data_IF_326313728055
#
_entry.id   IF_326313728055
#
_cell.length_a   1.000
_cell.length_b   1.000
_cell.length_c   1.000
_cell.angle_alpha   90.00
_cell.angle_beta   90.00
_cell.angle_gamma   90.00
#
_symmetry.space_group_name_H-M   'P 1'
#
loop_
_entity.id
_entity.type
_entity.pdbx_description
1 polymer ?
#
# COMPACT_ATOMS: atom_id res chain seq x y z
N UNK A 1 -4.65 24.19 -35.46
CA UNK A 1 -2.88 24.67 -35.16
C UNK A 1 -2.96 25.12 -33.63
N UNK A 2 -2.49 24.26 -32.41
CA UNK A 2 -2.21 24.87 -31.20
C UNK A 2 -3.11 25.33 -30.75
N UNK A 3 -3.49 24.49 -29.06
CA UNK A 3 -2.43 24.07 -27.69
C UNK A 3 -3.03 23.95 -26.75
N UNK A 4 -3.22 22.96 -25.52
CA UNK A 4 -1.54 22.43 -25.61
C UNK A 4 -2.44 21.81 -23.91
N UNK A 5 -1.45 20.40 -23.63
CA UNK A 5 -1.40 19.79 -21.97
C UNK A 5 -2.76 19.72 -21.26
N UNK A 6 -3.52 19.17 -21.42
CA UNK A 6 -4.23 18.25 -20.20
C UNK A 6 -3.45 18.19 -19.26
N UNK A 7 -2.90 18.90 -18.03
CA UNK A 7 -2.04 18.56 -17.03
C UNK A 7 -2.31 17.22 -16.68
N UNK A 8 -1.27 16.18 -16.60
CA UNK A 8 -1.04 14.74 -15.60
C UNK A 8 -1.23 15.67 -14.53
N UNK A 9 -2.50 15.95 -13.89
CA UNK A 9 -2.15 15.80 -12.43
C UNK A 9 -1.77 14.98 -11.86
N UNK A 10 -0.77 14.99 -10.98
CA UNK A 10 -0.09 13.48 -10.40
C UNK A 10 -0.96 13.69 -8.75
N UNK A 11 -1.63 12.40 -8.53
CA UNK A 11 -2.41 12.62 -7.02
C UNK A 11 -0.98 11.79 -6.41
N UNK A 12 -1.09 12.55 -5.47
CA UNK A 12 0.33 11.84 -4.19
C UNK A 12 -0.50 10.68 -3.45
N UNK A 13 -0.23 9.96 -3.34
CA UNK A 13 -0.30 8.66 -2.02
C UNK A 13 0.91 7.87 -1.82
N UNK A 14 0.09 7.03 -1.00
CA UNK A 14 1.24 5.93 0.06
C UNK A 14 0.73 3.99 0.26
N UNK A 15 1.28 3.56 0.13
CA UNK A 15 1.67 2.34 0.03
C UNK A 15 1.98 1.41 1.25
N UNK A 16 1.79 0.18 1.72
CA UNK A 16 2.53 -0.66 2.43
C UNK A 16 3.16 -1.92 1.48
N UNK A 17 4.20 -1.69 1.19
CA UNK A 17 4.77 -2.67 0.36
C UNK A 17 5.77 -3.85 1.11
N UNK A 18 5.06 -4.58 1.05
CA UNK A 18 5.79 -6.04 1.54
C UNK A 18 6.83 -6.43 0.55
N UNK A 19 8.29 -6.68 0.63
CA UNK A 19 8.93 -7.76 -0.61
C UNK A 19 9.73 -8.78 -0.35
N UNK A 20 9.21 -9.56 -0.46
CA UNK A 20 9.87 -11.39 -0.59
C UNK A 20 10.45 -11.64 -1.81
N UNK A 21 11.26 -12.29 -1.75
CA UNK A 21 12.01 -12.95 -2.74
C UNK A 21 11.74 -13.58 -3.86
N UNK A 22 10.58 -13.88 -3.66
CA UNK A 22 9.79 -14.38 -5.09
C UNK A 22 8.46 -13.72 -5.35
N UNK A 23 8.17 -12.95 -4.17
CA UNK A 23 6.70 -11.83 -4.75
C UNK A 23 6.50 -10.70 -3.91
N UNK A 24 5.87 -9.86 -4.56
CA UNK A 24 5.80 -8.64 -3.80
C UNK A 24 4.35 -8.26 -3.47
N UNK A 25 4.14 -7.67 -2.48
CA UNK A 25 2.31 -7.09 -1.95
C UNK A 25 2.78 -6.07 -1.34
N UNK A 26 1.49 -5.61 -1.85
CA UNK A 26 1.35 -4.27 -1.38
C UNK A 26 -0.35 -3.91 -0.94
N UNK A 27 -0.35 -2.96 0.34
CA UNK A 27 -1.73 -2.60 0.70
C UNK A 27 -1.95 -1.28 0.38
N UNK A 28 -2.85 -0.52 -0.68
CA UNK A 28 -2.74 0.61 -0.65
C UNK A 28 -4.08 1.59 0.33
N UNK A 29 -4.06 2.56 0.86
CA UNK A 29 -5.32 2.95 1.41
C UNK A 29 -5.66 4.18 0.60
N UNK A 30 -6.28 4.67 -0.12
CA UNK A 30 -6.76 5.40 -1.15
C UNK A 30 -7.06 6.63 -0.56
N UNK A 31 -6.56 7.75 -0.28
CA UNK A 31 -6.46 9.23 0.57
C UNK A 31 -7.71 9.55 -0.21
N UNK A 32 -7.89 9.65 -0.60
CA UNK A 32 -9.43 10.37 -1.22
C UNK A 32 -10.52 9.94 -0.79
N UNK A 33 -11.10 8.94 -0.21
CA UNK A 33 -12.11 7.92 -0.15
C UNK A 33 -11.67 6.85 1.34
N UNK A 34 -10.71 6.30 1.66
CA UNK A 34 -10.16 5.29 3.28
C UNK A 34 -10.61 4.34 2.19
N UNK A 35 -10.35 3.67 0.80
CA UNK A 35 -10.98 2.83 0.23
C UNK A 35 -9.30 1.91 0.48
N UNK A 36 -9.61 0.55 1.07
CA UNK A 36 -8.58 0.07 1.19
C UNK A 36 -8.17 -1.20 0.30
N UNK A 37 -7.22 -0.80 -0.85
CA UNK A 37 -6.96 -1.79 -1.92
C UNK A 37 -5.60 -3.25 -1.36
N UNK A 38 -5.61 -4.45 -1.80
CA UNK A 38 -4.74 -4.84 -1.52
C UNK A 38 -4.58 -5.36 -3.06
N UNK A 39 -3.16 -5.63 -3.30
CA UNK A 39 -2.94 -6.54 -4.49
C UNK A 39 -1.38 -7.82 -4.64
N UNK A 40 -1.65 -8.36 -5.19
CA UNK A 40 -0.28 -9.24 -5.13
C UNK A 40 0.29 -9.40 -6.50
N UNK A 41 1.55 -9.15 -6.45
CA UNK A 41 2.26 -8.92 -7.51
C UNK A 41 3.22 -10.25 -7.68
N UNK A 42 3.32 -10.64 -8.71
CA UNK A 42 4.80 -11.76 -9.12
C UNK A 42 6.01 -10.91 -9.31
N UNK A 43 7.06 -11.54 -9.31
CA UNK A 43 8.29 -10.63 -9.40
C UNK A 43 8.40 -9.35 -10.60
N UNK A 44 8.45 -8.45 -10.57
CA UNK A 44 9.03 -7.26 -11.07
C UNK A 44 9.88 -6.66 -10.76
N UNK A 45 10.92 -6.33 -10.48
CA UNK A 45 12.55 -5.70 -9.76
C UNK A 45 11.79 -4.36 -10.27
N UNK A 46 12.24 -3.11 -9.43
CA UNK A 46 12.27 -1.58 -9.35
C UNK A 46 12.18 -0.94 -10.87
N UNK A 47 11.69 0.13 -10.76
CA UNK A 47 10.79 0.75 -9.51
C UNK A 47 9.36 0.48 -9.85
N UNK A 48 9.11 0.61 -8.40
CA UNK A 48 7.49 0.11 -7.93
C UNK A 48 6.37 0.77 -9.23
N UNK A 49 6.14 0.12 -9.86
CA UNK A 49 5.00 0.67 -10.53
C UNK A 49 3.08 -0.07 -10.40
N UNK A 50 2.21 0.65 -9.80
CA UNK A 50 1.23 -0.03 -9.23
C UNK A 50 0.22 1.41 -9.43
N UNK A 51 -1.08 1.12 -9.96
CA UNK A 51 -2.10 2.02 -10.40
C UNK A 51 -1.77 3.07 -11.31
N UNK A 52 -0.66 2.70 -12.19
CA UNK A 52 -0.29 3.51 -13.21
C UNK A 52 0.84 4.93 -12.42
N UNK A 53 0.81 4.09 -11.26
CA UNK A 53 1.56 5.34 -10.24
C UNK A 53 3.24 5.18 -10.72
N UNK A 54 3.98 5.80 -10.36
CA UNK A 54 5.52 6.06 -10.14
C UNK A 54 5.99 6.25 -8.57
N UNK A 55 6.74 5.58 -8.00
CA UNK A 55 7.65 5.82 -7.10
C UNK A 55 8.40 6.98 -6.71
N UNK A 56 7.56 7.47 -5.68
CA UNK A 56 8.57 9.29 -5.59
C UNK A 56 9.48 8.58 -4.27
N UNK A 57 9.28 7.89 -3.35
CA UNK A 57 10.55 7.70 -2.08
C UNK A 57 10.15 6.45 -1.27
N UNK A 58 10.82 5.68 -1.43
CA UNK A 58 10.63 4.25 -0.14
C UNK A 58 11.52 4.73 1.70
N UNK A 59 10.43 4.27 2.36
CA UNK A 59 11.31 4.31 3.50
C UNK A 59 10.73 2.87 4.48
N UNK A 60 12.09 2.25 5.13
CA UNK A 60 12.14 0.99 5.50
C UNK A 60 11.41 1.11 6.91
N UNK A 61 10.28 0.17 7.11
CA UNK A 61 9.56 0.23 8.29
C UNK A 61 10.01 -0.65 9.22
N UNK A 62 10.96 -1.79 8.82
CA UNK A 62 11.30 -2.96 9.55
C UNK A 62 11.39 -4.29 8.47
N UNK A 63 11.84 -5.43 8.87
CA UNK A 63 12.15 -6.90 8.56
C UNK A 63 11.63 -7.32 9.14
N UNK A 64 10.67 -8.96 8.78
CA UNK A 64 10.64 -9.99 9.56
C UNK A 64 11.44 -11.09 8.54
N UNK A 65 11.40 -12.35 9.38
CA UNK A 65 12.29 -13.64 9.18
C UNK A 65 11.69 -14.50 9.51
N UNK A 66 10.77 -15.29 8.64
CA UNK A 66 10.02 -16.72 9.32
C UNK A 66 9.99 -17.71 8.45
N UNK A 67 10.00 -19.13 8.94
CA UNK A 67 9.58 -20.20 7.62
C UNK A 67 8.60 -20.29 6.33
N UNK A 68 8.88 -20.13 5.14
CA UNK A 68 8.06 -20.06 4.18
C UNK A 68 8.27 -21.22 3.54
N UNK A 69 6.86 -21.96 3.13
CA UNK A 69 7.05 -22.64 2.07
C UNK A 69 6.35 -22.15 0.91
N UNK A 70 5.44 -21.23 1.07
CA UNK A 70 4.01 -20.96 0.23
C UNK A 70 3.72 -19.44 -0.05
N UNK A 71 4.24 -18.58 0.45
CA UNK A 71 3.94 -17.33 0.95
C UNK A 71 2.49 -16.70 1.83
N UNK A 72 2.44 -17.90 2.83
CA UNK A 72 1.22 -18.01 3.84
C UNK A 72 1.42 -16.73 4.95
N UNK A 73 2.53 -16.14 5.15
CA UNK A 73 2.98 -15.44 6.44
C UNK A 73 2.87 -14.07 6.00
N UNK A 74 3.54 -13.59 4.61
CA UNK A 74 3.28 -12.67 4.03
C UNK A 74 1.72 -12.24 3.81
N UNK A 75 0.98 -12.99 3.53
CA UNK A 75 -0.16 -12.69 3.12
C UNK A 75 -1.06 -12.42 4.55
N UNK A 76 -0.78 -13.25 6.10
CA UNK A 76 -1.38 -12.94 6.68
C UNK A 76 -0.43 -11.67 7.61
N UNK A 77 0.46 -11.35 7.47
CA UNK A 77 1.10 -9.61 7.69
C UNK A 77 0.12 -8.67 6.87
N UNK A 78 -0.62 -9.13 5.94
CA UNK A 78 -0.85 -7.98 4.51
C UNK A 78 -2.22 -8.17 5.06
N UNK A 79 -2.73 -8.97 5.61
CA UNK A 79 -4.50 -9.09 6.06
C UNK A 79 -4.30 -8.54 7.04
N UNK A 80 -3.42 -8.97 8.54
CA UNK A 80 -3.52 -7.59 9.45
C UNK A 80 -2.95 -6.76 9.51
N UNK A 81 -2.09 -6.22 8.27
CA UNK A 81 -1.99 -4.67 8.07
C UNK A 81 -3.31 -3.86 7.65
N UNK A 82 -3.75 -4.78 6.70
CA UNK A 82 -4.82 -4.00 6.06
C UNK A 82 -6.16 -4.02 6.78
N UNK A 83 -6.74 -4.36 8.00
CA UNK A 83 -7.40 -4.57 8.94
C UNK A 83 -6.89 -3.24 9.92
N UNK A 84 -5.88 -3.45 10.48
CA UNK A 84 -5.50 -2.17 11.35
C UNK A 84 -5.64 -1.55 10.68
N UNK A 85 -4.89 -0.83 9.06
CA UNK A 85 -5.69 0.16 8.39
C UNK A 85 -6.57 0.67 8.33
N UNK A 86 -7.75 0.14 8.34
CA UNK A 86 -8.90 0.35 8.16
C UNK A 86 -9.45 0.86 9.23
N UNK A 87 -9.28 0.04 10.38
CA UNK A 87 -9.57 1.09 11.66
C UNK A 87 -9.17 2.23 12.16
N UNK A 88 -7.69 2.51 11.55
CA UNK A 88 -6.44 3.58 12.18
C UNK A 88 -7.56 4.66 11.10
N UNK A 89 -7.86 4.37 9.68
CA UNK A 89 -8.29 5.65 9.02
C UNK A 89 -9.48 5.70 9.28
N UNK A 90 -10.17 4.60 9.59
CA UNK A 90 -11.74 5.40 10.35
C UNK A 90 -11.79 6.35 11.58
N UNK A 91 -10.81 5.61 12.17
CA UNK A 91 -11.10 6.63 13.37
C UNK A 91 -10.18 7.99 13.53
N UNK A 92 -9.57 8.53 12.50
CA UNK A 92 -8.82 9.53 12.33
C UNK A 92 -9.98 10.27 10.70
N UNK A 93 -10.45 9.61 10.63
CA UNK A 93 -11.76 10.69 9.81
C UNK A 93 -13.05 10.76 10.75
N UNK A 94 -13.31 10.26 11.58
CA UNK A 94 -14.04 10.01 12.57
C UNK A 94 -13.60 11.82 13.62
N UNK A 95 -12.27 11.64 13.83
CA UNK A 95 -11.96 12.81 14.48
C UNK A 95 -12.09 14.01 14.02
N UNK A 96 -12.10 14.28 12.24
CA UNK A 96 -12.08 15.27 12.30
C UNK A 96 -11.05 15.52 11.36
N UNK A 97 -9.64 15.63 11.42
CA UNK A 97 -8.42 15.52 11.38
C UNK A 97 -7.80 15.16 10.00
N UNK A 98 -9.03 14.87 9.19
CA UNK A 98 -8.68 14.24 7.11
C UNK A 98 -9.02 16.34 6.99
N UNK A 99 -8.80 16.85 7.30
CA UNK A 99 -9.20 18.96 6.60
C UNK A 99 -8.01 19.30 6.15
N UNK A 100 -7.60 18.66 5.44
CA UNK A 100 -6.66 19.54 4.48
C UNK A 100 -6.62 18.91 2.87
N UNK A 101 -5.39 19.51 2.32
CA UNK A 101 -4.63 19.63 0.68
C UNK A 101 -4.81 17.55 0.69
N UNK A 102 -4.57 17.23 -0.42
CA UNK A 102 -4.14 15.73 -0.97
C UNK A 102 -2.74 15.51 -0.44
N UNK A 103 -1.76 16.25 -0.15
CA UNK A 103 -0.62 15.95 0.28
C UNK A 103 -0.55 15.71 1.96
N UNK A 104 -1.55 16.73 2.50
CA UNK A 104 -1.64 16.68 4.02
C UNK A 104 -2.00 15.38 4.72
N UNK A 105 -3.56 14.79 3.73
CA UNK A 105 -4.09 13.45 4.08
C UNK A 105 -3.13 12.82 3.81
N UNK A 106 -2.46 12.95 2.76
CA UNK A 106 -1.18 11.74 2.61
C UNK A 106 0.25 11.86 3.61
N UNK A 107 -0.29 13.06 4.23
CA UNK A 107 1.00 12.76 5.05
C UNK A 107 0.37 12.06 6.50
N UNK A 108 -0.61 12.69 6.93
CA UNK A 108 -1.71 12.25 7.50
C UNK A 108 -1.68 10.26 7.66
N UNK A 109 -2.15 10.20 6.17
CA UNK A 109 -2.48 8.26 5.85
C UNK A 109 -0.98 7.61 6.60
N UNK A 110 0.10 8.44 6.20
CA UNK A 110 1.43 7.39 6.18
C UNK A 110 1.54 7.38 7.79
N UNK A 111 1.74 8.90 8.49
CA UNK A 111 1.95 8.44 9.88
C UNK A 111 0.75 7.71 10.70
N UNK A 112 -0.11 8.57 10.67
CA UNK A 112 -1.42 7.83 11.58
C UNK A 112 -2.19 6.24 11.39
N UNK A 113 -1.75 5.88 10.32
CA UNK A 113 -2.03 5.28 9.80
C UNK A 113 -1.65 3.19 9.12
N UNK A 114 -0.60 4.01 7.54
CA UNK A 114 0.13 2.55 7.54
C UNK A 114 1.31 2.77 8.36
N UNK A 115 2.21 3.31 8.88
CA UNK A 115 3.41 3.21 9.73
C UNK A 115 2.72 2.66 11.30
N UNK A 116 1.87 3.13 12.03
CA UNK A 116 1.15 2.13 12.73
C UNK A 116 0.60 0.56 12.78
N UNK A 117 -0.16 0.42 10.96
CA UNK A 117 -0.57 -0.64 10.78
C UNK A 117 0.63 -1.20 10.68
N UNK A 118 1.36 -1.50 9.69
CA UNK A 118 2.48 -2.34 9.21
C UNK A 118 3.24 -2.27 10.71
N UNK A 119 3.73 -1.65 11.48
CA UNK A 119 4.43 -1.88 13.20
C UNK A 119 3.76 -3.01 13.83
N UNK A 120 2.32 -2.84 14.15
CA UNK A 120 1.78 -3.54 14.70
C UNK A 120 1.47 -4.71 14.17
N UNK A 121 1.56 -5.24 13.03
CA UNK A 121 1.23 -6.35 12.23
C UNK A 121 2.84 -7.28 12.12
N UNK A 122 3.38 -6.19 12.30
CA UNK A 122 4.98 -6.91 12.56
C UNK A 122 4.93 -7.49 13.93
N UNK A 123 4.62 -7.05 14.88
CA UNK A 123 4.73 -7.75 16.42
C UNK A 123 3.88 -8.68 16.52
N UNK A 124 2.89 -8.59 15.81
CA UNK A 124 2.03 -9.79 15.39
C UNK A 124 2.96 -11.15 15.57
N UNK A 125 3.48 -11.03 13.97
CA UNK A 125 4.43 -11.69 13.27
C UNK A 125 5.51 -12.70 14.42
N UNK A 126 6.08 -11.53 15.14
CA UNK A 126 7.41 -11.72 16.20
C UNK A 126 6.91 -12.77 17.05
N UNK A 127 5.78 -12.77 17.80
CA UNK A 127 5.15 -13.51 18.60
C UNK A 127 4.83 -15.08 17.90
N UNK A 128 4.79 -15.27 16.77
CA UNK A 128 4.50 -16.22 15.93
C UNK A 128 5.41 -17.57 14.74
N UNK A 129 6.80 -16.60 14.90
CA UNK A 129 8.13 -16.83 13.80
C UNK A 129 8.64 -18.53 14.87
N UNK A 130 7.93 -19.51 14.83
CA UNK A 130 8.67 -21.12 15.09
C UNK A 130 10.08 -20.93 14.20
N UNK A 131 11.02 -21.54 14.69
CA UNK A 131 12.73 -21.99 13.94
C UNK A 131 12.37 -23.42 13.43
N UNK A 132 12.47 -23.12 12.04
CA UNK A 132 12.40 -24.13 10.85
C UNK A 132 13.57 -23.99 10.22
N UNK A 133 14.14 -24.82 9.14
CA UNK A 133 15.40 -24.66 8.62
C UNK A 133 15.30 -23.99 7.15
N UNK A 134 14.32 -23.21 6.79
CA UNK A 134 13.61 -22.70 5.66
C UNK A 134 13.03 -21.41 6.11
N UNK A 135 13.78 -20.52 6.52
CA UNK A 135 13.77 -19.45 6.93
C UNK A 135 13.87 -18.25 5.52
N UNK A 136 12.93 -17.34 5.54
CA UNK A 136 13.21 -16.37 4.23
C UNK A 136 12.89 -14.74 4.78
N UNK A 137 13.37 -13.79 4.70
CA UNK A 137 13.50 -12.87 5.10
C UNK A 137 12.67 -11.56 3.78
N UNK A 138 11.92 -11.26 4.94
CA UNK A 138 10.70 -10.34 4.09
C UNK A 138 11.30 -8.64 4.53
N UNK A 139 11.09 -8.09 3.68
CA UNK A 139 11.11 -6.51 3.76
C UNK A 139 9.74 -5.73 3.85
N UNK A 140 9.44 -4.89 4.64
CA UNK A 140 8.30 -4.00 4.66
C UNK A 140 8.51 -2.31 4.46
N UNK A 141 8.44 -1.82 3.55
CA UNK A 141 8.50 -0.43 3.26
C UNK A 141 6.96 0.31 3.14
N UNK A 142 7.12 1.49 3.50
CA UNK A 142 6.09 2.79 3.34
C UNK A 142 6.85 3.26 1.88
N UNK A 143 5.79 3.23 1.03
CA UNK A 143 6.44 3.52 -0.13
C UNK A 143 5.57 4.90 -0.77
N UNK A 144 5.84 6.17 -1.34
CA UNK A 144 4.85 7.65 -1.37
C UNK A 144 5.17 7.34 -3.20
N UNK A 145 4.48 7.51 -3.27
CA UNK A 145 4.36 7.44 -5.21
C UNK A 145 3.29 8.52 -5.62
N UNK A 146 3.46 8.81 -6.61
CA UNK A 146 2.26 9.44 -7.61
C UNK A 146 1.69 8.91 -8.45
N UNK A 147 0.12 9.12 -8.75
CA UNK A 147 -0.41 8.03 -9.61
C UNK A 147 -1.19 8.87 -10.03
N UNK A 148 -2.13 8.82 -11.26
CA UNK A 148 -2.94 9.26 -12.14
C UNK A 148 -3.99 9.42 -11.05
N UNK A 149 -5.06 10.12 -11.64
CA UNK A 149 -6.40 10.78 -11.57
C UNK A 149 -7.22 9.09 -10.90
N UNK A 150 -8.20 9.24 -9.99
CA UNK A 150 -8.57 8.03 -9.54
C UNK A 150 -9.52 8.32 -11.00
N UNK A 151 -10.13 7.61 -11.48
CA UNK A 151 -11.17 7.51 -12.46
C UNK A 151 -12.17 7.19 -11.24
N UNK A 152 -13.40 8.42 -11.85
CA UNK A 152 -14.09 8.37 -10.57
C UNK A 152 -15.01 6.78 -10.33
N UNK A 153 -15.00 6.36 -9.18
CA UNK A 153 -15.58 5.50 -8.61
C UNK A 153 -17.05 5.19 -8.69
N UNK A 154 -17.84 5.40 -10.32
CA UNK A 154 -19.23 4.72 -10.54
C UNK A 154 -19.43 3.46 -9.38
N UNK A 155 -20.32 3.62 -8.19
CA UNK A 155 -20.44 2.83 -7.27
C UNK A 155 -21.12 1.69 -7.59
N UNK A 156 -21.05 0.98 -9.01
CA UNK A 156 -21.06 -0.66 -9.10
C UNK A 156 -19.81 -1.57 -9.65
N UNK A 157 -19.11 -1.69 -8.44
CA UNK A 157 -18.70 -2.85 -8.60
C UNK A 157 -18.28 -3.47 -10.41
N UNK A 158 -17.78 -3.00 -11.26
CA UNK A 158 -17.11 -3.78 -12.50
C UNK A 158 -15.72 -2.60 -12.70
N UNK A 159 -14.55 -3.82 -12.85
CA UNK A 159 -13.08 -2.94 -13.81
C UNK A 159 -13.75 -2.51 -15.11
N UNK A 160 -13.73 -1.77 -15.99
CA UNK A 160 -14.23 -1.32 -17.17
C UNK A 160 -12.45 -1.78 -17.95
N UNK A 161 -13.05 -3.06 -18.92
CA UNK A 161 -11.98 -2.82 -19.62
C UNK A 161 -11.61 -2.04 -20.88
N UNK A 162 -10.60 -1.26 -20.48
CA UNK A 162 -10.27 -0.76 -22.07
C UNK A 162 -8.88 -0.66 -22.11
N UNK A 163 -8.30 -1.89 -23.04
CA UNK A 163 -8.52 -1.79 -24.47
C UNK A 163 -8.14 -1.10 -25.55
N UNK A 164 -6.99 -0.35 -25.56
CA UNK A 164 -6.81 0.64 -26.48
C UNK A 164 -5.56 1.17 -27.62
N UNK A 165 -4.87 0.52 -27.69
CA UNK A 165 -3.65 0.95 -28.77
C UNK A 165 -2.44 1.67 -28.20
#
# INVERSE_FOLDING_TARGET
MLSKFSFFTKYPTAVILVEHPKSSQFIHVVPEGGTVEGAHITPRITPFRVMHGREVSREAVGSFTYPEKDFSISRIFADAASERATELWNANMSSGDAVGDLRDRVALLVQNVLLPAAQDALKDLEGKAQATTNMVEASVFIVRMTRSKPEGFHARGYPVKSIGF
#
